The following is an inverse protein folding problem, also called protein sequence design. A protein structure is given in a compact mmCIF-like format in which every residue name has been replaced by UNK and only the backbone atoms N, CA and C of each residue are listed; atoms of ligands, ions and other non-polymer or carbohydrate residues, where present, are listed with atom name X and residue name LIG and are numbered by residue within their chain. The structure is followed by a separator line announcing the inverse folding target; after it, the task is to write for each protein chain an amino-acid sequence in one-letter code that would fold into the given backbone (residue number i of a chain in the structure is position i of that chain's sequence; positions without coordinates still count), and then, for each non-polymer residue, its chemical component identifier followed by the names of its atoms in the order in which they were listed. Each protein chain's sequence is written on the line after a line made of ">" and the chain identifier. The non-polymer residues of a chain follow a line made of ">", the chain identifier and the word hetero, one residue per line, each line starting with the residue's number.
data_IF_698087228789
#
_entry.id   IF_698087228789
#
_cell.length_a   1.000
_cell.length_b   1.000
_cell.length_c   1.000
_cell.angle_alpha   90.00
_cell.angle_beta   90.00
_cell.angle_gamma   90.00
#
_symmetry.space_group_name_H-M   'P 1'
#
loop_
_entity.id
_entity.type
_entity.pdbx_description
1 polymer ?
#
# COMPACT_ATOMS: atom_id res chain seq x y z
N UNK A 1 39.55 -18.09 -10.79
CA UNK A 1 38.25 -17.71 -9.90
C UNK A 1 37.23 -16.42 -10.66
N UNK A 2 36.14 -17.01 -10.95
CA UNK A 2 34.54 -16.27 -11.28
C UNK A 2 35.09 -14.89 -10.78
N UNK A 3 35.47 -13.88 -11.65
CA UNK A 3 35.29 -12.45 -11.10
C UNK A 3 33.19 -12.23 -11.37
N UNK A 4 32.88 -11.94 -10.67
CA UNK A 4 31.77 -11.38 -10.75
C UNK A 4 31.52 -9.78 -11.01
N UNK A 5 30.66 -9.57 -12.14
CA UNK A 5 30.72 -8.41 -12.74
C UNK A 5 30.32 -7.07 -11.19
N UNK A 6 31.35 -6.14 -11.79
CA UNK A 6 30.88 -4.97 -10.62
C UNK A 6 29.33 -4.53 -10.87
N UNK A 7 28.87 -4.90 -12.10
CA UNK A 7 27.56 -4.31 -12.14
C UNK A 7 26.15 -5.30 -11.48
N UNK A 8 26.62 -6.44 -11.19
CA UNK A 8 26.51 -7.17 -10.62
C UNK A 8 25.85 -7.10 -9.28
N UNK A 9 27.06 -6.46 -8.42
CA UNK A 9 27.02 -5.78 -7.22
C UNK A 9 25.90 -4.22 -7.55
N UNK A 10 26.09 -3.96 -8.10
CA UNK A 10 25.35 -2.56 -7.97
C UNK A 10 23.79 -2.74 -8.63
N UNK A 11 23.41 -3.77 -9.01
CA UNK A 11 21.72 -3.89 -9.55
C UNK A 11 21.29 -4.44 -8.04
N UNK A 12 22.12 -5.75 -7.36
CA UNK A 12 21.17 -6.03 -6.22
C UNK A 12 21.71 -5.35 -5.15
N UNK A 13 22.43 -4.52 -4.56
CA UNK A 13 22.55 -3.53 -4.17
C UNK A 13 21.77 -2.69 -4.03
N UNK A 14 21.10 -2.18 -5.30
CA UNK A 14 20.15 -1.42 -6.07
C UNK A 14 19.03 -1.85 -5.32
N UNK A 15 18.58 -3.23 -5.26
CA UNK A 15 17.02 -3.78 -4.58
C UNK A 15 16.96 -3.18 -2.83
N UNK A 16 18.18 -3.14 -2.32
CA UNK A 16 18.12 -3.00 -1.03
C UNK A 16 17.55 -2.27 -0.29
N UNK A 17 16.72 -2.00 0.89
CA UNK A 17 16.59 -1.04 2.02
C UNK A 17 17.68 -0.46 2.58
N UNK A 18 17.50 0.76 2.70
CA UNK A 18 18.63 1.41 3.29
C UNK A 18 19.14 0.96 4.52
N UNK A 19 18.68 0.59 5.37
CA UNK A 19 18.70 -0.58 6.92
C UNK A 19 19.62 -1.39 6.15
N UNK A 20 19.61 -2.17 5.03
CA UNK A 20 19.62 -3.32 5.02
C UNK A 20 21.11 -2.99 4.11
N UNK A 21 21.32 -2.56 3.25
CA UNK A 21 22.66 -1.63 2.90
C UNK A 21 23.70 -1.43 4.05
N UNK A 22 23.38 -0.88 5.01
CA UNK A 22 23.82 -0.16 6.07
C UNK A 22 24.84 -1.26 6.72
N UNK A 23 24.07 -2.52 7.17
CA UNK A 23 24.07 -4.09 7.75
C UNK A 23 25.62 -4.53 6.49
N UNK A 24 25.36 -4.37 5.31
CA UNK A 24 26.00 -4.58 3.93
C UNK A 24 27.52 -3.81 4.16
N UNK A 25 27.74 -2.80 4.62
CA UNK A 25 28.90 -1.59 5.20
C UNK A 25 29.59 -2.46 5.98
N UNK A 26 29.77 -3.81 6.60
CA UNK A 26 30.48 -3.68 7.97
C UNK A 26 30.69 -5.37 7.85
N UNK A 27 29.72 -5.71 6.21
CA UNK A 27 31.17 -7.12 5.82
C UNK A 27 32.61 -6.62 5.43
N UNK A 28 33.52 -7.41 4.70
CA UNK A 28 34.68 -7.65 4.00
C UNK A 28 33.86 -7.57 2.82
N UNK A 29 35.46 -6.82 1.74
CA UNK A 29 35.91 -6.84 0.87
C UNK A 29 35.05 -6.04 -0.54
N UNK A 30 34.54 -5.79 -1.53
CA UNK A 30 34.02 -5.24 -2.79
C UNK A 30 32.53 -5.03 -1.92
N UNK A 31 31.59 -5.73 -1.30
CA UNK A 31 30.46 -5.50 -0.70
C UNK A 31 30.00 -3.87 0.18
N UNK A 32 31.17 -4.26 0.64
CA UNK A 32 31.71 -2.93 1.95
C UNK A 32 31.45 -1.73 1.04
N UNK A 33 32.48 -1.52 0.24
CA UNK A 33 32.88 -0.21 -1.20
C UNK A 33 31.33 0.12 -1.46
N UNK A 34 30.68 -0.99 -2.05
CA UNK A 34 29.95 -0.41 -2.73
C UNK A 34 28.96 -0.38 -1.94
N UNK A 35 28.39 -0.61 -0.77
CA UNK A 35 27.12 -0.53 0.26
C UNK A 35 27.40 0.42 0.99
N UNK A 36 28.52 1.04 1.02
CA UNK A 36 29.09 2.69 1.99
C UNK A 36 28.79 3.02 0.78
N UNK A 37 29.22 3.44 -0.91
CA UNK A 37 28.74 4.11 -1.94
C UNK A 37 27.49 4.63 -1.68
N UNK A 38 26.78 3.41 -1.95
CA UNK A 38 25.13 2.99 -2.33
C UNK A 38 24.53 4.40 -0.83
N UNK A 39 24.76 3.32 0.11
CA UNK A 39 24.40 3.84 1.57
C UNK A 39 24.09 5.98 1.46
N UNK A 40 25.38 6.43 1.18
CA UNK A 40 25.78 7.71 1.09
C UNK A 40 24.93 8.39 0.55
N UNK A 41 24.47 7.57 -1.02
CA UNK A 41 23.97 8.77 -2.11
C UNK A 41 22.16 7.88 -2.24
N UNK A 42 21.64 6.67 -1.54
CA UNK A 42 20.61 6.27 -1.40
C UNK A 42 19.48 7.28 -1.06
N UNK A 43 18.72 8.25 -1.75
CA UNK A 43 17.86 8.80 -1.61
C UNK A 43 16.54 8.19 -1.54
N UNK A 44 15.23 8.47 0.02
CA UNK A 44 14.19 7.45 -0.23
C UNK A 44 13.08 9.02 -0.20
N UNK A 45 12.94 9.31 -1.74
CA UNK A 45 11.92 10.14 -2.02
C UNK A 45 10.45 9.94 -2.14
N UNK A 46 9.91 11.04 -1.32
CA UNK A 46 8.50 11.78 -1.69
C UNK A 46 8.02 12.58 -2.70
N UNK A 47 6.91 12.67 -3.16
CA UNK A 47 6.80 13.00 -4.61
C UNK A 47 5.23 13.48 -4.13
N UNK A 48 5.43 15.06 -4.16
CA UNK A 48 4.07 15.68 -4.15
C UNK A 48 3.69 16.25 -5.27
N UNK A 49 2.24 15.91 -5.96
CA UNK A 49 1.56 16.35 -7.51
C UNK A 49 0.53 17.03 -6.76
N UNK A 50 0.44 18.44 -7.15
CA UNK A 50 -1.03 19.00 -7.16
C UNK A 50 -1.49 19.48 -8.49
N UNK A 51 -2.59 19.48 -8.59
CA UNK A 51 -3.13 19.89 -10.31
C UNK A 51 -2.86 21.33 -9.88
N UNK A 52 -2.37 21.86 -11.02
CA UNK A 52 -2.25 23.01 -11.12
C UNK A 52 -3.59 23.93 -12.05
N UNK A 53 -4.23 24.68 -10.89
CA UNK A 53 -5.52 25.14 -11.04
C UNK A 53 -5.76 26.21 -12.11
N UNK A 54 -4.49 27.09 -12.53
CA UNK A 54 -4.53 28.18 -13.44
C UNK A 54 -4.24 28.09 -14.42
N UNK A 55 -2.99 26.91 -15.07
CA UNK A 55 -2.69 26.53 -16.28
C UNK A 55 -3.89 25.39 -16.73
N UNK A 56 -3.79 25.28 -18.33
CA UNK A 56 -4.85 24.03 -19.15
C UNK A 56 -3.95 22.73 -18.73
N UNK A 57 -4.86 21.79 -18.94
CA UNK A 57 -4.78 20.63 -18.74
C UNK A 57 -3.41 19.73 -18.50
N UNK A 58 -3.25 18.99 -17.52
CA UNK A 58 -2.24 18.13 -17.56
C UNK A 58 -0.78 18.65 -16.74
N UNK A 59 -0.66 19.72 -16.22
CA UNK A 59 0.13 20.81 -15.64
C UNK A 59 0.06 20.27 -14.19
N UNK A 60 1.21 19.95 -13.74
CA UNK A 60 1.03 19.71 -12.15
C UNK A 60 1.84 20.60 -11.07
N UNK A 61 1.72 21.02 -10.39
CA UNK A 61 2.87 21.46 -9.16
C UNK A 61 4.01 20.40 -8.64
N UNK A 62 5.13 20.32 -8.73
CA UNK A 62 5.46 19.03 -8.22
C UNK A 62 6.70 19.86 -6.97
N UNK A 63 6.52 19.12 -6.00
CA UNK A 63 7.82 18.74 -4.88
C UNK A 63 8.08 17.52 -4.71
N UNK A 64 9.11 17.62 -4.43
CA UNK A 64 10.16 16.45 -4.02
C UNK A 64 10.63 16.60 -3.15
N UNK A 65 10.74 15.87 -2.33
CA UNK A 65 11.22 15.75 -0.62
C UNK A 65 11.76 14.28 -0.33
N UNK A 66 13.23 14.52 0.62
CA UNK A 66 14.42 13.64 0.84
C UNK A 66 14.11 13.74 2.23
N UNK A 67 13.64 12.44 3.18
CA UNK A 67 13.83 13.06 4.56
C UNK A 67 13.10 14.08 5.14
N UNK A 68 12.40 14.51 4.91
CA UNK A 68 11.08 15.74 4.36
C UNK A 68 11.62 17.16 4.28
N UNK A 69 13.32 16.94 3.87
CA UNK A 69 13.96 18.42 2.74
C UNK A 69 13.30 18.36 1.66
N UNK A 70 12.94 19.56 1.25
CA UNK A 70 12.64 19.66 -0.35
C UNK A 70 13.96 19.42 -1.13
N UNK A 71 14.04 18.89 -2.16
CA UNK A 71 15.29 18.22 -3.49
C UNK A 71 14.78 18.93 -4.78
N UNK A 72 15.98 19.65 -5.65
CA UNK A 72 15.03 19.49 -6.48
C UNK A 72 15.38 18.17 -7.20
N UNK A 73 14.06 17.73 -8.52
CA UNK A 73 13.33 16.92 -9.24
C UNK A 73 14.41 16.35 -10.33
N UNK A 74 15.89 15.80 -9.80
CA UNK A 74 16.75 15.52 -10.52
C UNK A 74 17.19 14.08 -9.82
N UNK A 75 16.32 13.35 -10.73
CA UNK A 75 16.10 11.14 -10.49
C UNK A 75 17.39 10.64 -10.95
N UNK A 76 18.49 10.49 -10.14
CA UNK A 76 18.86 9.24 -10.31
C UNK A 76 18.69 7.63 -10.22
N UNK A 77 18.20 6.95 -11.12
CA UNK A 77 17.68 5.73 -11.12
C UNK A 77 18.83 4.60 -10.55
N UNK A 78 20.08 5.17 -10.15
CA UNK A 78 21.38 4.01 -9.50
C UNK A 78 20.69 3.77 -7.86
N UNK A 79 20.27 5.25 -7.67
CA UNK A 79 20.26 5.48 -6.48
C UNK A 79 19.45 6.25 -5.59
N UNK A 80 18.61 6.89 -6.56
CA UNK A 80 17.04 7.26 -5.73
C UNK A 80 15.91 5.97 -6.22
N UNK A 81 15.05 6.46 -4.47
CA UNK A 81 13.93 5.42 -4.70
C UNK A 81 12.48 6.33 -4.58
N UNK A 82 11.58 6.26 -5.48
CA UNK A 82 9.89 6.97 -4.68
C UNK A 82 9.59 5.85 -3.69
N UNK A 83 9.41 6.53 -2.40
CA UNK A 83 8.75 5.39 -1.84
C UNK A 83 7.59 5.94 -1.15
N UNK A 84 7.27 7.52 -1.71
CA UNK A 84 5.41 8.12 -1.22
C UNK A 84 4.97 8.81 -2.75
N UNK A 85 4.00 8.65 -3.50
CA UNK A 85 3.28 9.56 -4.60
C UNK A 85 2.55 10.17 -3.26
N UNK A 86 2.23 11.67 -3.24
CA UNK A 86 0.72 12.36 -2.80
C UNK A 86 0.33 13.08 -3.61
N UNK A 87 -0.87 13.00 -4.11
CA UNK A 87 -1.65 13.56 -4.75
C UNK A 87 -2.60 14.47 -4.20
N UNK A 88 -2.22 15.80 -3.97
CA UNK A 88 -2.58 16.11 -3.31
C UNK A 88 -2.30 16.60 -2.42
N UNK A 89 -1.91 18.49 -1.82
CA UNK A 89 -1.31 18.78 -0.64
C UNK A 89 -1.30 20.21 -0.70
N UNK A 90 -0.72 21.05 0.43
CA UNK A 90 -1.01 22.58 0.03
C UNK A 90 -0.51 23.22 -1.41
N UNK A 91 -0.77 24.03 -1.67
CA UNK A 91 -0.57 24.19 -3.04
C UNK A 91 1.01 25.42 -2.75
N UNK A 92 1.93 25.00 -3.19
CA UNK A 92 3.04 25.48 -3.41
C UNK A 92 3.75 26.42 -4.31
N UNK A 93 3.72 27.46 -4.78
CA UNK A 93 4.33 28.05 -5.81
C UNK A 93 5.12 27.46 -6.60
N UNK A 94 5.36 26.53 -7.24
CA UNK A 94 6.62 26.43 -7.66
C UNK A 94 6.36 25.59 -9.14
N UNK A 95 7.26 25.36 -10.07
CA UNK A 95 7.02 25.27 -11.36
C UNK A 95 6.20 24.05 -12.14
N UNK A 96 5.51 24.77 -12.76
CA UNK A 96 4.69 23.89 -13.42
C UNK A 96 5.55 22.32 -14.79
N UNK A 97 5.13 21.68 -14.18
CA UNK A 97 6.12 20.27 -15.09
C UNK A 97 4.76 18.94 -15.87
N UNK A 98 4.71 18.88 -17.28
CA UNK A 98 3.60 17.64 -17.47
C UNK A 98 3.82 16.58 -16.91
N UNK A 99 2.43 16.62 -16.31
CA UNK A 99 2.48 15.03 -15.42
C UNK A 99 2.70 13.74 -16.23
N UNK A 100 2.56 13.17 -17.04
CA UNK A 100 3.13 12.14 -18.20
C UNK A 100 4.56 11.86 -17.99
N UNK A 101 5.12 12.96 -17.98
CA UNK A 101 6.99 12.89 -18.08
C UNK A 101 7.68 12.56 -16.65
N UNK A 102 6.59 13.66 -15.56
CA UNK A 102 6.78 13.09 -14.88
C UNK A 102 6.85 11.63 -14.21
N UNK A 103 5.40 11.55 -14.38
CA UNK A 103 4.99 9.74 -14.14
C UNK A 103 5.51 8.62 -14.56
N UNK A 104 6.22 9.30 -15.87
CA UNK A 104 7.01 8.32 -16.53
C UNK A 104 8.35 7.78 -16.02
N UNK A 105 8.91 8.95 -15.33
CA UNK A 105 10.40 8.55 -14.45
C UNK A 105 10.34 8.57 -13.12
N UNK A 106 8.64 8.97 -12.46
CA UNK A 106 8.65 8.48 -10.86
C UNK A 106 8.46 6.47 -11.47
N UNK A 107 8.26 5.88 -12.19
CA UNK A 107 7.18 4.83 -12.36
C UNK A 107 8.74 3.89 -12.22
N UNK A 108 9.76 4.34 -13.05
CA UNK A 108 11.05 3.59 -13.10
C UNK A 108 12.06 3.80 -11.83
N UNK A 109 11.74 4.52 -11.16
CA UNK A 109 12.13 4.41 -9.54
C UNK A 109 11.45 4.67 -8.54
N UNK A 110 9.91 3.95 -8.80
CA UNK A 110 8.74 3.83 -7.69
C UNK A 110 9.18 2.23 -6.84
N UNK A 111 9.61 2.24 -5.82
CA UNK A 111 9.66 1.22 -5.37
C UNK A 111 9.06 0.25 -4.07
N UNK A 112 8.19 -0.21 -3.64
CA UNK A 112 7.36 -0.45 -2.74
C UNK A 112 6.92 1.00 -2.07
N UNK A 113 6.39 1.32 -3.21
CA UNK A 113 5.54 2.91 -3.01
C UNK A 113 4.60 3.00 -2.61
N UNK A 114 4.20 3.79 -1.88
CA UNK A 114 3.35 4.19 -1.61
C UNK A 114 2.50 5.43 -2.08
N UNK A 115 1.22 5.08 -2.91
CA UNK A 115 0.22 5.86 -3.73
C UNK A 115 -0.78 6.81 -2.36
N UNK A 116 -0.95 8.12 -1.98
CA UNK A 116 -2.23 8.21 -1.88
C UNK A 116 -2.80 9.65 -2.24
N UNK A 117 -4.11 9.72 -2.51
CA UNK A 117 -4.87 10.56 -3.40
C UNK A 117 -5.77 11.13 -2.87
N UNK A 118 -5.39 12.37 -2.21
CA UNK A 118 -6.41 13.48 -1.10
C UNK A 118 -6.66 14.64 -1.67
N UNK A 119 -7.18 15.32 -3.38
CA UNK A 119 -7.65 16.11 -3.49
C UNK A 119 -8.73 16.28 -4.72
N UNK A 120 -9.51 17.11 -4.39
CA UNK A 120 -11.14 17.51 -5.56
C UNK A 120 -10.22 17.88 -6.70
N UNK A 121 -10.08 16.40 -7.58
CA UNK A 121 -9.71 17.51 -8.80
C UNK A 121 -11.07 17.13 -10.26
N UNK A 122 -10.58 17.73 -11.64
CA UNK A 122 -11.59 17.59 -12.54
C UNK A 122 -11.20 15.65 -12.99
N UNK A 123 -12.04 15.24 -13.83
CA UNK A 123 -11.70 13.80 -14.48
C UNK A 123 -10.39 14.39 -15.54
N UNK A 124 -10.04 15.29 -16.03
CA UNK A 124 -9.45 15.64 -17.37
C UNK A 124 -7.82 15.67 -16.36
N UNK A 125 -7.91 15.78 -14.97
CA UNK A 125 -6.86 15.62 -14.28
C UNK A 125 -6.41 13.61 -13.84
N UNK A 126 -7.81 13.11 -13.43
CA UNK A 126 -7.28 12.23 -12.93
C UNK A 126 -6.94 10.96 -14.01
N UNK A 127 -7.58 11.23 -15.28
CA UNK A 127 -7.03 10.36 -16.38
C UNK A 127 -5.86 10.11 -16.52
N UNK A 128 -5.10 11.35 -17.20
CA UNK A 128 -3.72 11.19 -17.14
C UNK A 128 -2.86 10.71 -15.98
N UNK A 129 -3.40 11.13 -15.05
CA UNK A 129 -2.89 10.29 -13.47
C UNK A 129 -2.77 8.80 -13.59
N UNK A 130 -3.91 8.46 -13.58
CA UNK A 130 -4.24 6.77 -13.65
C UNK A 130 -3.38 5.84 -15.01
N UNK A 131 -3.34 6.67 -15.89
CA UNK A 131 -2.92 6.12 -17.21
C UNK A 131 -1.09 6.55 -17.16
N UNK A 132 -0.79 6.99 -16.17
CA UNK A 132 0.61 7.02 -16.24
C UNK A 132 1.29 6.63 -15.28
N UNK A 133 0.39 5.76 -14.26
CA UNK A 133 0.73 5.68 -13.30
C UNK A 133 0.36 3.60 -13.90
N UNK A 134 -0.73 3.50 -14.41
CA UNK A 134 -1.23 2.14 -14.81
C UNK A 134 -0.09 0.63 -14.88
N UNK A 135 1.05 1.17 -15.38
CA UNK A 135 2.12 0.62 -15.43
C UNK A 135 3.29 0.73 -14.68
N UNK A 136 3.15 1.36 -13.59
CA UNK A 136 3.97 1.05 -12.50
C UNK A 136 3.66 -0.07 -11.42
N UNK A 137 4.45 -1.01 -11.56
CA UNK A 137 4.28 -2.11 -11.02
C UNK A 137 5.14 -1.87 -9.18
N UNK A 138 6.02 -0.67 -9.05
CA UNK A 138 6.58 -0.20 -8.11
C UNK A 138 5.44 -0.13 -6.47
N UNK A 139 4.44 -0.01 -7.45
CA UNK A 139 3.20 0.41 -6.25
C UNK A 139 2.79 -0.98 -5.39
N UNK A 140 2.97 -0.36 -4.00
CA UNK A 140 2.23 -1.45 -3.31
C UNK A 140 1.38 -1.08 -2.13
N UNK A 141 1.18 -0.08 -2.10
CA UNK A 141 0.74 0.33 -0.92
C UNK A 141 -0.75 1.43 -1.61
N UNK A 142 -1.58 1.61 -1.61
CA UNK A 142 -2.50 2.66 -2.48
C UNK A 142 -3.97 2.76 -1.79
N UNK A 143 -3.84 4.18 -1.54
CA UNK A 143 -4.98 4.98 -0.61
C UNK A 143 -5.89 6.03 -1.58
N UNK A 144 -7.35 5.81 -2.08
CA UNK A 144 -8.02 6.84 -2.97
C UNK A 144 -8.96 6.71 -2.56
N UNK A 145 -9.86 7.49 -2.87
CA UNK A 145 -11.34 7.88 -3.14
C UNK A 145 -11.84 7.27 -4.48
N UNK A 146 -13.20 6.89 -4.65
CA UNK A 146 -13.82 7.27 -6.36
C UNK A 146 -14.19 8.34 -7.19
N UNK A 147 -12.87 8.33 -7.70
CA UNK A 147 -12.65 9.19 -9.12
C UNK A 147 -13.01 9.15 -10.13
N UNK A 148 -14.10 8.09 -10.25
CA UNK A 148 -14.87 7.66 -11.58
C UNK A 148 -14.41 6.15 -11.87
N UNK A 149 -14.30 6.15 -13.25
CA UNK A 149 -14.89 4.71 -13.92
C UNK A 149 -13.32 4.17 -13.92
N UNK A 150 -12.08 5.28 -14.65
CA UNK A 150 -10.81 5.00 -14.40
C UNK A 150 -9.94 4.69 -13.23
N UNK A 151 -10.65 5.01 -12.44
CA UNK A 151 -10.07 4.44 -10.43
C UNK A 151 -10.15 3.45 -10.12
N UNK A 152 -11.65 2.97 -10.51
CA UNK A 152 -12.04 1.03 -10.69
C UNK A 152 -10.95 0.43 -11.44
N UNK A 153 -10.80 0.84 -12.48
CA UNK A 153 -9.80 0.34 -13.66
C UNK A 153 -8.55 -0.09 -12.95
N UNK A 154 -8.07 1.47 -12.57
CA UNK A 154 -6.40 1.06 -12.24
C UNK A 154 -6.98 -0.07 -10.96
N UNK A 155 -7.34 0.40 -10.11
CA UNK A 155 -7.38 -0.60 -8.36
C UNK A 155 -7.20 -1.98 -9.41
N UNK A 156 -8.27 -2.67 -10.57
CA UNK A 156 -8.39 -3.97 -10.46
C UNK A 156 -6.93 -4.09 -11.45
N UNK A 157 -6.56 -3.41 -12.09
CA UNK A 157 -4.67 -3.63 -13.18
C UNK A 157 -3.72 -3.79 -12.21
N UNK A 158 -3.97 -2.31 -11.38
CA UNK A 158 -2.93 -3.07 -10.13
C UNK A 158 -2.88 -4.02 -9.30
N UNK A 159 -3.87 -4.80 -8.46
CA UNK A 159 -4.37 -6.06 -8.30
C UNK A 159 -3.56 -7.33 -8.96
N UNK A 160 -3.91 -6.80 -10.30
CA UNK A 160 -3.83 -7.73 -11.34
C UNK A 160 -2.21 -8.28 -12.02
N UNK A 161 -1.68 -7.02 -11.66
CA UNK A 161 -0.17 -6.41 -11.56
C UNK A 161 0.78 -7.55 -10.23
N UNK A 162 -0.06 -7.74 -9.47
CA UNK A 162 0.65 -8.74 -8.08
C UNK A 162 1.23 -7.74 -7.14
N UNK A 163 1.79 -6.74 -7.30
CA UNK A 163 2.72 -5.52 -6.64
C UNK A 163 1.88 -5.43 -5.13
N UNK A 164 0.48 -5.22 -5.21
CA UNK A 164 0.00 -4.26 -4.15
C UNK A 164 -0.50 -5.29 -3.18
N UNK A 165 -0.22 -4.88 -1.95
CA UNK A 165 0.25 -5.06 -0.36
C UNK A 165 -0.87 -4.85 0.24
N UNK A 166 -1.11 -2.96 0.36
CA UNK A 166 -2.33 -2.52 1.14
C UNK A 166 -2.67 -2.15 -0.08
N UNK A 167 -4.57 -2.09 0.39
CA UNK A 167 -5.54 -1.46 -0.15
C UNK A 167 -6.55 -0.19 0.86
N UNK A 168 -6.47 1.18 0.64
CA UNK A 168 -7.61 1.76 1.19
C UNK A 168 -8.29 2.42 0.28
N UNK A 169 -9.54 2.37 0.25
CA UNK A 169 -10.72 2.18 -0.45
C UNK A 169 -11.98 3.07 0.28
N UNK A 170 -11.39 3.83 1.61
CA UNK A 170 -12.10 4.16 2.63
C UNK A 170 -13.09 5.56 1.28
N UNK A 171 -13.97 6.26 2.62
CA UNK A 171 -14.71 7.55 1.90
C UNK A 171 -16.07 7.37 1.56
N UNK A 172 -16.52 8.08 1.65
CA UNK A 172 -18.36 7.93 0.95
C UNK A 172 -18.43 7.88 -0.35
N UNK A 173 -17.55 8.05 -1.43
CA UNK A 173 -18.05 7.68 -2.82
C UNK A 173 -18.26 6.23 -2.64
N UNK A 174 -19.16 6.11 -3.73
CA UNK A 174 -19.71 5.03 -3.95
C UNK A 174 -19.07 4.24 -5.12
N UNK A 175 -17.96 3.18 -5.11
CA UNK A 175 -17.58 2.21 -5.78
C UNK A 175 -18.59 1.39 -6.98
N UNK A 176 -18.19 0.74 -7.92
CA UNK A 176 -18.56 0.22 -8.57
C UNK A 176 -18.84 -1.53 -7.85
N UNK A 177 -19.90 -2.20 -8.02
CA UNK A 177 -20.02 -3.26 -7.39
C UNK A 177 -19.04 -4.40 -7.83
N UNK A 178 -18.51 -4.42 -8.96
CA UNK A 178 -18.22 -5.45 -9.56
C UNK A 178 -16.70 -4.82 -8.96
N UNK A 179 -15.96 -4.03 -8.26
CA UNK A 179 -14.94 -4.10 -7.34
C UNK A 179 -14.45 -4.83 -7.03
N UNK A 180 -15.87 -5.53 -5.69
CA UNK A 180 -15.87 -6.88 -4.61
C UNK A 180 -15.90 -8.18 -4.99
N UNK A 181 -15.46 -8.55 -6.76
CA UNK A 181 -14.91 -9.75 -7.11
C UNK A 181 -12.84 -9.67 -7.11
N UNK A 182 -12.80 -8.37 -7.38
CA UNK A 182 -11.50 -8.06 -7.46
C UNK A 182 -10.67 -8.04 -5.97
N UNK A 183 -11.74 -7.54 -5.36
CA UNK A 183 -11.20 -7.34 -3.72
C UNK A 183 -11.13 -8.53 -3.16
N UNK A 184 -11.93 -9.80 -3.53
CA UNK A 184 -11.82 -11.15 -2.98
C UNK A 184 -10.36 -12.05 -3.53
N UNK A 185 -10.01 -11.96 -4.65
CA UNK A 185 -8.69 -12.01 -5.01
C UNK A 185 -8.13 -11.64 -4.26
N UNK A 186 -8.10 -10.12 -4.27
CA UNK A 186 -6.65 -9.70 -3.74
C UNK A 186 -6.89 -10.32 -2.04
N UNK A 187 -7.59 -10.41 -1.34
CA UNK A 187 -7.31 -10.86 0.02
C UNK A 187 -6.69 -12.19 -0.09
N UNK A 188 -7.05 -12.99 -1.38
CA UNK A 188 -6.65 -14.34 -1.60
C UNK A 188 -5.16 -14.37 -1.91
N UNK A 189 -4.88 -13.46 -2.43
CA UNK A 189 -3.20 -13.10 -2.98
C UNK A 189 -2.05 -13.25 -1.71
N UNK A 190 -0.77 -13.88 -2.16
CA UNK A 190 -0.01 -14.11 -1.65
C UNK A 190 0.74 -12.60 -1.07
N UNK A 191 0.86 -11.63 -1.53
CA UNK A 191 1.37 -10.44 -1.43
C UNK A 191 0.18 -9.50 -0.30
N UNK A 192 -0.87 -10.10 0.29
CA UNK A 192 -1.58 -9.45 0.84
C UNK A 192 -1.45 -8.78 2.19
N UNK A 193 -1.75 -7.62 2.45
CA UNK A 193 -1.31 -7.02 3.70
C UNK A 193 -2.24 -6.77 4.42
N UNK A 194 -3.03 -5.36 3.94
CA UNK A 194 -4.05 -4.98 4.51
C UNK A 194 -5.36 -4.48 3.54
N UNK A 195 -6.51 -4.49 3.69
CA UNK A 195 -7.42 -4.16 2.86
C UNK A 195 -8.24 -3.14 4.30
N UNK A 196 -8.76 -1.78 3.52
CA UNK A 196 -9.65 -0.73 4.64
C UNK A 196 -10.83 -0.63 3.45
N UNK A 197 -12.05 -1.10 3.62
CA UNK A 197 -13.03 0.22 2.94
C UNK A 197 -14.16 0.37 3.59
N UNK A 198 -13.70 1.03 4.72
CA UNK A 198 -14.82 1.49 5.47
C UNK A 198 -15.54 2.94 5.25
N UNK A 199 -16.36 3.18 5.28
CA UNK A 199 -16.89 4.31 4.91
C UNK A 199 -17.65 4.45 3.37
N UNK A 200 -16.92 3.19 3.01
CA UNK A 200 -17.16 2.89 1.29
C UNK A 200 -18.75 2.41 1.28
N UNK A 201 -19.58 2.24 0.60
CA UNK A 201 -20.80 1.41 0.16
C UNK A 201 -19.61 -0.46 -0.15
N UNK A 202 -18.95 -0.89 -0.12
CA UNK A 202 -18.29 -2.25 -0.28
C UNK A 202 -18.40 -2.69 1.25
N UNK A 203 -18.65 -3.94 0.75
CA UNK A 203 -18.79 -4.59 2.21
C UNK A 203 -17.62 -5.79 2.04
N UNK A 204 -17.36 -6.66 3.48
CA UNK A 204 -16.66 -7.61 3.81
C UNK A 204 -17.72 -9.16 3.90
N UNK A 205 -17.68 -9.52 2.52
CA UNK A 205 -18.21 -11.05 2.52
C UNK A 205 -17.78 -11.97 3.50
N UNK A 206 -18.37 -13.21 3.47
CA UNK A 206 -17.90 -14.11 4.44
C UNK A 206 -17.06 -14.87 4.28
N UNK A 207 -16.72 -14.94 2.83
CA UNK A 207 -15.62 -15.69 1.96
C UNK A 207 -14.11 -14.50 2.22
N UNK A 208 -14.60 -13.71 1.95
CA UNK A 208 -13.29 -12.76 2.27
C UNK A 208 -12.40 -13.05 3.34
N UNK A 209 -13.64 -12.94 4.81
CA UNK A 209 -12.92 -12.91 6.18
C UNK A 209 -12.84 -14.65 6.62
N UNK A 210 -13.47 -14.95 6.23
CA UNK A 210 -12.92 -17.05 6.49
C UNK A 210 -11.73 -17.11 5.57
N UNK A 211 -11.01 -16.81 4.50
CA UNK A 211 -10.26 -16.59 3.89
C UNK A 211 -8.86 -16.18 4.52
N UNK A 212 -9.35 -15.06 5.03
CA UNK A 212 -8.51 -14.47 5.73
C UNK A 212 -7.86 -14.86 7.31
N UNK A 213 -9.02 -15.59 7.64
CA UNK A 213 -8.51 -16.16 9.04
C UNK A 213 -8.45 -18.18 8.79
N UNK A 214 -8.14 -18.37 7.82
CA UNK A 214 -7.55 -19.83 7.85
C UNK A 214 -6.36 -19.22 6.64
N UNK A 215 -6.00 -18.02 6.22
CA UNK A 215 -4.47 -18.01 6.08
C UNK A 215 -3.90 -17.52 7.27
N UNK A 216 -4.31 -16.76 8.43
CA UNK A 216 -3.89 -16.65 9.57
C UNK A 216 -3.47 -18.04 10.22
N UNK A 217 -4.75 -18.95 10.48
CA UNK A 217 -4.19 -20.34 11.17
C UNK A 217 -3.07 -21.14 10.27
N UNK A 218 -3.24 -20.97 8.97
CA UNK A 218 -1.83 -21.59 8.10
C UNK A 218 -0.88 -20.55 8.15
N UNK A 219 -0.39 -19.63 8.94
CA UNK A 219 0.95 -18.56 9.20
C UNK A 219 1.10 -17.95 8.34
N UNK A 220 0.24 -17.87 6.69
CA UNK A 220 0.64 -16.95 5.84
C UNK A 220 0.48 -15.24 5.86
N UNK A 221 -0.09 -15.10 6.77
CA UNK A 221 -0.41 -13.71 7.09
C UNK A 221 0.70 -13.10 7.84
N UNK A 222 1.39 -11.82 7.44
CA UNK A 222 2.11 -10.85 8.13
C UNK A 222 1.46 -10.35 9.32
N UNK A 223 2.51 -10.15 10.08
CA UNK A 223 2.64 -8.75 11.57
C UNK A 223 2.00 -7.87 10.71
N UNK A 224 0.39 -7.19 11.16
CA UNK A 224 -0.10 -6.28 11.00
C UNK A 224 -0.75 -6.10 9.58
N UNK A 225 -1.22 -7.66 8.90
CA UNK A 225 -2.08 -7.83 8.32
C UNK A 225 -3.45 -7.48 8.65
N UNK A 226 -4.37 -6.99 8.21
CA UNK A 226 -5.64 -6.76 8.60
C UNK A 226 -7.10 -6.52 7.65
N UNK A 227 -7.95 -6.63 7.97
CA UNK A 227 -9.46 -6.49 7.20
C UNK A 227 -10.02 -5.63 8.07
N UNK A 228 -10.67 -4.12 7.21
CA UNK A 228 -11.61 -3.24 7.81
C UNK A 228 -12.72 -2.60 7.30
N UNK A 229 -13.57 -2.96 7.03
CA UNK A 229 -15.12 -2.76 6.41
C UNK A 229 -16.29 -2.98 7.44
N UNK A 230 -17.69 -2.42 6.46
CA UNK A 230 -18.56 -3.60 6.95
C UNK A 230 -18.53 -4.83 6.57
N UNK A 231 -19.01 -5.93 7.62
CA UNK A 231 -19.89 -6.96 7.07
C UNK A 231 -20.91 -7.46 6.34
N UNK A 232 -21.26 -7.83 5.32
CA UNK A 232 -22.30 -7.79 4.79
C UNK A 232 -23.27 -9.07 5.49
N UNK A 233 -22.61 -10.08 6.70
CA UNK A 233 -23.06 -11.46 7.04
C UNK A 233 -23.07 -11.10 8.65
N UNK A 234 -24.21 -11.64 9.04
CA UNK A 234 -23.96 -11.42 10.54
C UNK A 234 -22.79 -12.41 11.38
N UNK A 235 -22.24 -11.74 11.81
CA UNK A 235 -20.60 -11.86 12.59
C UNK A 235 -20.87 -13.58 13.25
N UNK A 236 -22.10 -13.93 14.12
CA UNK A 236 -22.39 -15.43 14.64
C UNK A 236 -22.18 -16.23 13.56
N UNK A 237 -22.17 -15.59 12.66
CA UNK A 237 -21.39 -17.32 11.16
C UNK A 237 -20.36 -17.66 11.18
N UNK A 238 -18.90 -16.34 11.37
CA UNK A 238 -17.88 -16.50 11.67
C UNK A 238 -17.65 -17.39 12.69
N UNK A 239 -18.14 -16.83 14.10
CA UNK A 239 -17.77 -17.58 15.26
C UNK A 239 -18.37 -19.21 15.15
N UNK A 240 -19.04 -19.71 14.10
CA UNK A 240 -19.81 -21.09 13.83
C UNK A 240 -18.51 -21.82 13.08
N UNK A 241 -17.85 -20.73 12.70
CA UNK A 241 -17.23 -21.59 11.43
C UNK A 241 -16.03 -21.77 12.02
N UNK A 242 -15.39 -20.65 13.03
CA UNK A 242 -13.94 -20.95 13.79
C UNK A 242 -14.43 -20.79 15.22
N UNK A 243 -15.04 -22.05 16.02
CA UNK A 243 -15.05 -22.14 17.04
C UNK A 243 -14.49 -21.86 18.01
N UNK A 244 -12.91 -21.60 17.71
CA UNK A 244 -11.95 -21.97 19.11
C UNK A 244 -11.93 -20.34 18.92
N UNK A 245 -12.47 -19.59 18.89
CA UNK A 245 -12.56 -18.07 19.21
C UNK A 245 -12.69 -17.89 20.55
N UNK A 246 -11.45 -16.99 21.27
CA UNK A 246 -12.16 -16.82 22.44
C UNK A 246 -12.39 -15.35 22.92
N UNK A 247 -13.89 -15.34 23.52
CA UNK A 247 -14.26 -13.94 23.25
C UNK A 247 -13.64 -13.26 24.33
N UNK A 248 -13.64 -11.95 24.83
CA UNK A 248 -13.54 -11.43 26.07
C UNK A 248 -15.03 -11.41 26.52
N UNK A 249 -14.96 -11.87 28.06
CA UNK A 249 -16.36 -11.81 28.85
C UNK A 249 -17.50 -10.90 28.15
N UNK A 250 -18.66 -11.88 27.86
CA UNK A 250 -20.20 -11.32 28.05
C UNK A 250 -20.46 -11.68 26.32
N UNK A 251 -22.42 -11.71 26.32
CA UNK A 251 -22.57 -11.47 25.06
C UNK A 251 -22.55 -10.42 24.11
N UNK A 252 -21.55 -10.90 23.46
CA UNK A 252 -21.31 -9.69 21.64
C UNK A 252 -22.96 -9.71 21.52
N UNK A 253 -22.94 -8.48 20.54
CA UNK A 253 -22.40 -7.29 20.28
C UNK A 253 -22.27 -6.24 20.69
N UNK A 254 -21.40 -5.47 22.05
CA UNK A 254 -21.13 -4.62 22.59
C UNK A 254 -20.13 -3.69 22.00
N UNK A 255 -19.97 -2.38 21.53
CA UNK A 255 -18.89 -1.94 21.04
C UNK A 255 -17.87 -1.89 22.21
N UNK A 256 -16.36 -2.00 21.84
CA UNK A 256 -15.59 -1.75 22.43
C UNK A 256 -15.52 -3.65 22.90
N UNK A 257 -16.05 -4.60 22.56
CA UNK A 257 -15.31 -6.21 22.85
C UNK A 257 -14.56 -7.05 21.84
N UNK A 258 -14.02 -7.07 22.12
CA UNK A 258 -12.91 -8.21 20.84
C UNK A 258 -13.10 -9.55 21.19
N UNK A 259 -12.91 -10.53 19.41
CA UNK A 259 -12.36 -11.92 19.80
C UNK A 259 -10.75 -12.14 19.60
N UNK A 260 -10.81 -12.94 20.19
CA UNK A 260 -9.04 -13.13 19.60
C UNK A 260 -8.91 -14.78 19.87
N UNK A 261 -8.10 -15.15 18.33
CA UNK A 261 -7.82 -16.57 17.48
C UNK A 261 -6.55 -16.47 18.50
N UNK A 262 -5.85 -17.55 19.15
CA UNK A 262 -4.31 -17.54 18.99
C UNK A 262 -4.03 -18.67 17.83
N UNK A 263 -2.87 -18.34 17.36
CA UNK A 263 -2.40 -19.89 16.73
C UNK A 263 -0.91 -20.09 17.39
N UNK A 264 -1.04 -21.19 17.98
CA UNK A 264 -0.14 -21.75 18.62
C UNK A 264 1.28 -22.18 18.06
N UNK A 265 0.98 -22.75 16.91
CA UNK A 265 2.28 -23.02 16.06
C UNK A 265 3.15 -21.34 15.30
N UNK A 266 2.23 -20.38 15.45
CA UNK A 266 3.16 -19.29 15.06
C UNK A 266 3.27 -18.16 15.70
N UNK A 267 2.85 -18.17 17.39
CA UNK A 267 2.83 -17.42 18.67
C UNK A 267 2.13 -15.63 18.19
N UNK A 268 1.37 -16.12 17.22
CA UNK A 268 0.07 -14.90 16.81
C UNK A 268 -0.77 -14.91 17.26
N UNK A 269 -1.20 -13.76 17.72
CA UNK A 269 -2.90 -13.62 18.39
C UNK A 269 -3.52 -12.41 16.80
N UNK A 270 -4.74 -13.25 16.05
CA UNK A 270 -5.51 -12.35 15.49
C UNK A 270 -6.90 -12.00 16.57
N UNK A 271 -7.08 -10.16 16.35
CA UNK A 271 -7.94 -9.94 17.12
C UNK A 271 -9.11 -9.16 16.06
N UNK A 272 -10.04 -9.67 16.38
CA UNK A 272 -11.29 -8.77 15.91
C UNK A 272 -12.03 -8.11 16.65
N UNK A 273 -12.76 -6.75 16.50
CA UNK A 273 -12.89 -6.00 17.20
C UNK A 273 -14.32 -5.05 16.20
N UNK A 274 -15.42 -4.71 17.19
CA UNK A 274 -16.36 -3.92 16.58
C UNK A 274 -15.67 -2.69 16.58
N UNK A 275 -16.00 -1.93 15.34
CA UNK A 275 -14.98 -0.76 15.52
C UNK A 275 -15.91 0.68 15.66
N UNK A 276 -16.80 0.33 14.86
CA UNK A 276 -18.29 1.32 14.90
C UNK A 276 -19.66 0.34 14.80
N UNK A 277 -20.76 0.89 14.95
CA UNK A 277 -21.77 0.48 14.72
C UNK A 277 -22.16 -0.52 13.53
N UNK A 278 -21.37 -0.49 12.28
CA UNK A 278 -21.40 -1.22 11.03
C UNK A 278 -20.13 -1.72 11.04
N UNK A 279 -18.71 -1.89 11.24
CA UNK A 279 -17.46 -2.47 10.77
C UNK A 279 -17.28 -3.05 12.20
N UNK A 280 -16.39 -4.00 11.15
CA UNK A 280 -15.63 -4.71 11.66
C UNK A 280 -13.88 -4.62 11.36
N UNK A 281 -13.01 -4.97 12.50
CA UNK A 281 -11.53 -4.49 11.98
C UNK A 281 -11.10 -6.17 12.41
N UNK A 282 -10.11 -6.77 11.85
CA UNK A 282 -9.56 -7.82 12.56
C UNK A 282 -7.60 -7.40 11.53
N UNK A 283 -7.19 -7.98 12.91
CA UNK A 283 -5.96 -7.47 13.05
C UNK A 283 -4.74 -8.71 13.40
N UNK A 284 -3.97 -8.53 12.63
CA UNK A 284 -2.91 -9.68 13.44
C UNK A 284 -1.72 -8.66 13.96
N UNK A 285 -1.77 -9.32 15.09
CA UNK A 285 -0.80 -8.96 16.56
C UNK A 285 0.35 -9.82 17.04
N UNK A 286 1.78 -9.27 16.97
CA UNK A 286 2.31 -10.70 17.59
C UNK A 286 1.83 -10.66 19.55
N UNK A 287 2.26 -12.14 19.94
CA UNK A 287 2.17 -12.35 21.84
C UNK A 287 3.34 -12.02 21.63
N UNK A 288 2.96 -11.06 22.63
CA UNK A 288 4.31 -10.30 23.87
C UNK A 288 5.26 -12.09 24.76
#
# INVERSE_FOLDING_TARGET
>A
MNTCSLFFYHEVIGHFRKKDIEKLKYLKGFWSSIAAAHYEKRRDLTVHLAPNTYYQRCNVELEVLCDNVPVRFEIDPAYDRVRTIAVGGPERHRRGAVLETILATICKVAAACYLTVNVDATEEFWDPLFDGLRQCAGLSEISLSNYGVKACQFIKEQIDLGAVKALDLSYERQWPTDLQGCLSSFVKSSSFTKLTIAGSNLTLDIEMVSCFLDRFFKGELKKGAGLFGVPSFHWNKILKLFPNGTSSRGRWPKTHRSVHWTSPVYRRKLEMFRDSYRSISLSVCQLK
#
